data_IF_726680463490
#
_entry.id   IF_726680463490
#
_cell.length_a   1.000
_cell.length_b   1.000
_cell.length_c   1.000
_cell.angle_alpha   90.00
_cell.angle_beta   90.00
_cell.angle_gamma   90.00
#
_symmetry.space_group_name_H-M   'P 1'
#
loop_
_entity.id
_entity.type
_entity.pdbx_description
1 polymer ?
#
# COMPACT_ATOMS: atom_id res chain seq x y z
N UNK A 1 -4.35 25.06 2.93
CA UNK A 1 -3.67 24.03 2.28
C UNK A 1 -4.18 22.48 1.66
N UNK A 2 -5.32 22.17 1.55
CA UNK A 2 -6.27 21.14 2.07
C UNK A 2 -6.46 20.60 0.55
N UNK A 3 -5.51 20.88 -0.41
CA UNK A 3 -6.29 19.89 -1.75
C UNK A 3 -6.17 18.17 -1.53
N UNK A 4 -5.61 17.38 -0.81
CA UNK A 4 -5.99 16.14 -1.07
C UNK A 4 -6.32 15.35 0.17
N UNK A 5 -7.46 16.19 1.16
CA UNK A 5 -7.90 15.99 1.90
C UNK A 5 -9.88 16.65 1.94
N UNK A 6 -9.56 17.78 1.48
CA UNK A 6 -10.91 18.19 0.96
C UNK A 6 -11.60 17.94 0.20
N UNK A 7 -10.83 17.04 -1.06
CA UNK A 7 -11.70 16.57 -1.66
C UNK A 7 -11.60 15.21 -2.12
N UNK A 8 -11.44 14.67 -0.68
CA UNK A 8 -11.16 13.00 -0.59
C UNK A 8 -10.40 11.99 -1.92
N UNK A 9 -9.46 13.04 -2.13
CA UNK A 9 -8.45 12.19 -3.20
C UNK A 9 -7.38 11.24 -2.87
N UNK A 10 -6.56 11.03 -1.67
CA UNK A 10 -6.11 10.48 -0.79
C UNK A 10 -7.19 9.20 -0.59
N UNK A 11 -8.23 9.54 0.01
CA UNK A 11 -9.09 8.65 0.65
C UNK A 11 -9.77 7.41 -0.69
N UNK A 12 -10.17 8.33 -1.67
CA UNK A 12 -10.52 7.47 -3.14
C UNK A 12 -9.71 6.56 -3.48
N UNK A 13 -8.24 6.92 -3.11
CA UNK A 13 -7.12 6.39 -4.08
C UNK A 13 -6.49 5.12 -2.81
N UNK A 14 -7.47 4.58 -1.70
CA UNK A 14 -6.93 3.90 -0.93
C UNK A 14 -6.60 4.36 0.52
N UNK A 15 -5.99 5.44 0.58
CA UNK A 15 -5.42 6.20 2.00
C UNK A 15 -3.81 5.94 1.38
N UNK A 16 -3.07 6.17 0.26
CA UNK A 16 -1.89 6.16 -0.16
C UNK A 16 -1.86 6.83 -1.26
N UNK A 17 -0.81 7.78 -1.90
CA UNK A 17 -0.69 7.95 -3.26
C UNK A 17 0.67 8.04 -3.74
N UNK A 18 1.51 7.75 -5.09
CA UNK A 18 2.91 7.81 -5.32
C UNK A 18 2.94 9.13 -5.38
N UNK A 19 4.40 9.59 -5.35
CA UNK A 19 4.58 11.07 -4.84
C UNK A 19 4.90 11.89 -6.29
N UNK A 20 5.08 10.76 -7.63
CA UNK A 20 4.08 11.25 -9.28
C UNK A 20 2.71 11.24 -9.26
N UNK A 21 2.06 10.48 -8.80
CA UNK A 21 0.53 10.83 -8.58
C UNK A 21 0.13 12.05 -8.30
N UNK A 22 0.75 12.27 -6.87
CA UNK A 22 0.66 13.70 -6.47
C UNK A 22 1.29 14.93 -6.97
N UNK A 23 2.25 15.10 -7.52
CA UNK A 23 3.05 16.11 -8.49
C UNK A 23 2.12 15.96 -9.41
N UNK A 24 1.19 14.79 -10.61
CA UNK A 24 0.51 15.13 -11.31
C UNK A 24 -0.61 16.00 -11.13
N UNK A 25 -1.73 15.75 -9.77
CA UNK A 25 -2.54 15.82 -9.26
C UNK A 25 -2.72 17.30 -9.12
N UNK A 26 -1.72 17.52 -8.25
CA UNK A 26 -1.38 19.11 -8.00
C UNK A 26 -1.11 20.19 -9.38
N UNK A 27 0.10 19.58 -10.13
CA UNK A 27 0.24 20.45 -11.25
C UNK A 27 -1.03 20.34 -12.01
N UNK A 28 -1.76 19.54 -12.57
CA UNK A 28 -3.24 19.66 -13.02
C UNK A 28 -3.88 20.48 -12.49
N UNK A 29 -4.23 20.39 -11.13
CA UNK A 29 -4.93 21.78 -10.27
C UNK A 29 -4.56 22.77 -10.22
N UNK A 30 -3.75 23.15 -10.67
CA UNK A 30 -3.04 24.50 -10.60
C UNK A 30 -2.63 25.09 -12.20
N UNK A 31 -2.93 24.36 -12.92
CA UNK A 31 -2.79 24.81 -14.65
C UNK A 31 -1.82 25.68 -15.14
N UNK A 32 -1.44 26.69 -15.01
CA UNK A 32 -0.23 27.52 -15.33
C UNK A 32 0.75 27.47 -14.55
N UNK A 33 0.59 27.65 -13.32
CA UNK A 33 1.42 28.25 -11.95
C UNK A 33 2.30 26.43 -11.67
N UNK A 34 2.81 25.96 -12.46
CA UNK A 34 3.03 24.60 -12.26
C UNK A 34 4.08 24.62 -11.07
N UNK A 35 4.49 23.57 -10.56
CA UNK A 35 5.87 23.46 -9.62
C UNK A 35 6.92 22.33 -10.53
N UNK A 36 7.89 22.10 -10.46
CA UNK A 36 9.13 21.89 -10.42
C UNK A 36 9.03 20.42 -9.43
N UNK A 37 9.52 18.95 -9.91
CA UNK A 37 9.91 17.96 -9.28
C UNK A 37 10.27 18.10 -7.63
N UNK A 38 11.81 19.06 -7.85
CA UNK A 38 12.83 19.84 -7.10
C UNK A 38 11.40 19.88 -5.81
N UNK A 39 11.16 21.19 -6.57
CA UNK A 39 10.55 22.07 -5.82
C UNK A 39 9.25 21.21 -4.47
N UNK A 40 8.34 20.22 -5.28
CA UNK A 40 8.01 19.02 -4.39
C UNK A 40 8.90 18.16 -3.27
N UNK A 41 9.68 18.13 -3.68
CA UNK A 41 10.73 17.05 -2.73
C UNK A 41 11.20 17.70 -1.40
N UNK A 42 11.86 19.29 -1.74
CA UNK A 42 11.94 19.84 -1.07
C UNK A 42 11.12 20.64 0.03
N UNK A 43 9.44 20.10 -0.30
CA UNK A 43 8.27 20.54 0.44
C UNK A 43 7.83 19.03 1.20
N UNK A 44 7.86 18.11 1.45
CA UNK A 44 7.64 16.53 1.79
C UNK A 44 8.49 16.91 3.19
N UNK A 45 9.36 17.31 3.34
CA UNK A 45 10.25 17.51 5.13
C UNK A 45 8.85 18.74 5.96
N UNK A 46 8.51 19.34 5.18
CA UNK A 46 7.15 20.25 5.61
C UNK A 46 5.85 19.96 5.70
N UNK A 47 5.51 18.62 4.95
CA UNK A 47 4.13 18.41 5.15
C UNK A 47 3.61 17.56 6.40
N UNK A 48 5.23 16.77 6.91
CA UNK A 48 5.15 15.93 8.33
C UNK A 48 5.36 17.31 9.67
N UNK A 49 6.28 18.27 9.51
CA UNK A 49 6.33 19.17 10.46
C UNK A 49 5.40 20.13 10.46
N UNK A 50 4.05 20.55 9.24
CA UNK A 50 3.27 21.26 9.55
C UNK A 50 1.78 19.84 9.97
N UNK A 51 1.80 18.43 10.13
CA UNK A 51 0.98 18.09 10.81
C UNK A 51 -0.08 17.76 10.10
N UNK A 52 -0.41 17.84 8.86
CA UNK A 52 -1.38 18.20 8.06
C UNK A 52 -2.50 17.19 7.98
N UNK A 53 -2.24 15.88 8.95
CA UNK A 53 -2.26 14.70 8.73
C UNK A 53 -2.47 13.57 7.33
N UNK A 54 -1.09 14.16 7.10
CA UNK A 54 -0.46 13.02 5.74
C UNK A 54 1.42 12.80 6.44
N UNK A 55 1.69 12.01 5.66
CA UNK A 55 3.04 11.42 6.30
C UNK A 55 3.75 11.13 4.82
N UNK A 56 4.97 11.15 4.58
CA UNK A 56 5.52 10.33 3.54
C UNK A 56 6.34 9.02 4.39
N UNK A 57 5.79 7.93 2.94
CA UNK A 57 6.27 6.76 3.39
C UNK A 57 7.59 6.38 2.25
N UNK A 58 8.39 5.65 2.41
CA UNK A 58 9.34 4.95 1.88
C UNK A 58 9.35 3.40 1.40
N UNK A 59 9.00 2.92 0.69
CA UNK A 59 9.05 1.39 0.61
C UNK A 59 10.36 1.00 0.35
N UNK A 60 11.02 -0.54 0.65
CA UNK A 60 11.70 -1.06 0.61
C UNK A 60 12.76 -0.87 -1.04
N UNK A 61 11.62 -0.96 -1.77
CA UNK A 61 11.74 -0.72 -3.26
C UNK A 61 12.33 0.80 -3.92
N UNK A 62 12.30 1.59 -3.09
CA UNK A 62 12.57 2.96 -2.88
C UNK A 62 11.23 3.77 -3.39
N UNK A 63 9.97 3.05 -3.49
CA UNK A 63 8.87 3.89 -3.99
C UNK A 63 8.69 4.92 -2.79
N UNK A 64 8.42 5.88 -2.76
CA UNK A 64 8.00 7.41 -1.83
C UNK A 64 6.44 7.53 -2.30
N UNK A 65 5.66 7.57 -1.17
CA UNK A 65 4.50 7.72 -1.09
C UNK A 65 3.85 8.73 -0.11
N UNK A 66 2.82 9.75 -0.57
CA UNK A 66 2.43 10.27 0.84
C UNK A 66 0.78 9.18 1.06
N UNK A 67 0.68 8.98 2.19
CA UNK A 67 -0.20 8.39 3.30
C UNK A 67 -0.94 9.13 4.32
N UNK A 68 -1.92 8.94 4.51
CA UNK A 68 -2.89 9.41 5.74
C UNK A 68 -2.44 9.15 6.79
N UNK A 69 -2.64 9.88 7.83
CA UNK A 69 -1.78 9.41 9.38
C UNK A 69 -2.62 8.08 9.85
N UNK A 70 -3.90 7.93 9.36
CA UNK A 70 -4.87 6.98 9.95
C UNK A 70 -4.86 5.69 9.36
N UNK A 71 -3.71 5.87 8.07
CA UNK A 71 -3.77 4.39 7.52
C UNK A 71 -2.38 3.30 8.56
N UNK A 72 -3.17 2.34 8.55
CA UNK A 72 -3.05 1.25 9.17
C UNK A 72 -3.06 0.00 8.61
N UNK A 73 -1.66 -0.42 8.55
CA UNK A 73 -0.69 -1.66 7.81
C UNK A 73 -1.59 -3.09 8.14
N UNK A 74 -2.03 -3.05 8.99
CA UNK A 74 -2.24 -4.34 9.84
C UNK A 74 -4.13 -4.14 9.34
N UNK A 75 -4.36 -3.74 9.38
CA UNK A 75 -6.43 -3.02 8.92
C UNK A 75 -6.07 -3.44 7.05
N UNK A 76 -5.06 -2.91 6.29
CA UNK A 76 -4.86 -3.31 5.17
C UNK A 76 -4.68 -4.33 4.96
N UNK A 77 -3.57 -5.46 5.80
CA UNK A 77 -3.28 -7.23 5.02
C UNK A 77 -4.30 -7.45 5.96
N UNK A 78 -5.41 -7.81 7.15
CA UNK A 78 -6.56 -7.95 6.78
C UNK A 78 -7.39 -8.45 5.81
N UNK A 79 -7.70 -6.86 5.47
CA UNK A 79 -8.56 -6.74 4.20
C UNK A 79 -7.47 -7.70 2.96
N UNK A 80 -6.36 -7.60 2.42
CA UNK A 80 -5.87 -7.95 1.84
C UNK A 80 -5.66 -9.69 1.84
N UNK A 81 -5.82 -10.10 3.20
CA UNK A 81 -6.23 -11.53 3.70
C UNK A 81 -7.65 -12.29 3.09
N UNK A 82 -8.85 -11.20 3.24
CA UNK A 82 -10.12 -11.41 3.14
C UNK A 82 -10.38 -11.52 1.29
N UNK A 83 -9.23 -10.67 0.45
CA UNK A 83 -9.20 -11.24 -0.65
C UNK A 83 -8.65 -12.34 -1.03
N UNK A 84 -7.44 -12.97 -0.21
CA UNK A 84 -7.04 -13.94 -0.78
C UNK A 84 -7.49 -15.15 -0.55
N UNK A 85 -8.56 -15.31 0.42
CA UNK A 85 -9.45 -16.25 0.81
C UNK A 85 -10.88 -16.58 -0.68
N UNK A 86 -10.95 -15.01 -0.86
CA UNK A 86 -12.25 -14.90 -1.68
C UNK A 86 -11.37 -15.76 -3.04
N UNK A 87 -10.27 -16.12 -3.37
CA UNK A 87 -9.38 -16.20 -4.16
C UNK A 87 -8.28 -17.30 -3.61
N UNK A 88 -9.01 -18.40 -3.20
CA UNK A 88 -8.01 -19.36 -1.97
C UNK A 88 -7.58 -20.61 -3.34
N UNK A 89 -8.49 -20.77 -4.17
CA UNK A 89 -8.19 -21.61 -5.58
C UNK A 89 -6.94 -21.60 -6.46
N UNK A 90 -7.04 -20.07 -6.53
CA UNK A 90 -6.35 -19.60 -7.42
C UNK A 90 -4.76 -18.41 -7.60
N UNK A 91 -5.16 -18.31 -6.21
CA UNK A 91 -4.63 -17.04 -5.74
C UNK A 91 -4.52 -15.50 -5.84
N UNK A 92 -4.25 -14.99 -5.29
CA UNK A 92 -4.09 -13.40 -5.58
C UNK A 92 -2.79 -13.01 -6.24
N UNK A 93 -3.21 -12.04 -7.37
CA UNK A 93 -2.29 -11.31 -8.07
C UNK A 93 -2.16 -10.18 -8.02
N UNK A 94 -1.02 -9.36 -8.18
CA UNK A 94 -0.98 -8.10 -8.21
C UNK A 94 -1.65 -7.32 -8.89
N UNK A 95 -2.28 -8.04 -9.90
CA UNK A 95 -3.35 -7.57 -10.17
C UNK A 95 -4.92 -7.34 -10.11
N UNK A 96 -5.16 -8.46 -9.73
CA UNK A 96 -6.11 -8.50 -8.64
C UNK A 96 -6.44 -7.75 -7.77
N UNK A 97 -5.53 -7.67 -6.64
CA UNK A 97 -5.04 -6.77 -5.40
C UNK A 97 -5.63 -4.58 -6.04
N UNK A 98 -4.65 -4.98 -7.24
CA UNK A 98 -4.71 -3.13 -7.96
C UNK A 98 -6.12 -3.11 -8.48
N UNK A 99 -7.18 -4.13 -9.07
CA UNK A 99 -7.91 -3.57 -9.28
C UNK A 99 -8.76 -3.70 -8.18
N UNK A 100 -9.29 -4.91 -7.31
CA UNK A 100 -9.95 -4.48 -6.28
C UNK A 100 -9.50 -3.10 -4.77
N UNK A 101 -8.10 -2.54 -4.94
CA UNK A 101 -8.14 -1.40 -3.75
C UNK A 101 -8.11 -0.36 -4.74
N UNK A 102 -8.20 -0.72 -6.16
CA UNK A 102 -8.22 0.80 -6.97
C UNK A 102 -7.25 1.75 -6.57
N UNK A 103 -5.93 1.14 -6.59
CA UNK A 103 -5.01 1.31 -6.40
C UNK A 103 -3.76 1.06 -7.83
N UNK A 104 -2.33 1.80 -7.97
CA UNK A 104 -1.52 1.22 -9.16
C UNK A 104 -1.32 -0.26 -8.97
N UNK A 105 -0.93 -1.37 -10.19
CA UNK A 105 -0.21 -2.55 -10.04
C UNK A 105 1.60 -2.43 -8.68
N UNK A 106 1.71 -1.02 -8.63
CA UNK A 106 3.23 -0.89 -7.70
C UNK A 106 2.55 -0.81 -6.60
N UNK A 107 1.81 0.16 -6.30
CA UNK A 107 1.12 -0.08 -4.88
C UNK A 107 0.83 -0.96 -4.26
N UNK A 108 -0.12 -1.95 -5.04
CA UNK A 108 -0.74 -3.37 -4.57
C UNK A 108 0.48 -3.83 -4.24
N UNK A 109 1.50 -4.44 -5.30
CA UNK A 109 2.47 -4.89 -5.29
C UNK A 109 3.14 -4.52 -3.57
N UNK A 110 3.69 -3.17 -3.26
CA UNK A 110 4.16 -2.77 -2.40
C UNK A 110 3.19 -3.23 -0.77
N UNK A 111 2.17 -2.99 -0.70
CA UNK A 111 1.21 -3.32 -0.28
C UNK A 111 0.88 -5.05 0.48
N UNK A 112 1.25 -5.71 -0.81
CA UNK A 112 1.41 -7.34 -0.73
C UNK A 112 2.53 -7.98 0.07
N UNK A 113 3.58 -7.20 -0.03
CA UNK A 113 5.28 -7.76 0.27
C UNK A 113 5.10 -6.74 1.59
N UNK A 114 4.56 -5.71 2.08
CA UNK A 114 3.97 -5.39 3.56
C UNK A 114 3.48 -6.42 4.15
N UNK A 115 1.93 -6.85 4.07
CA UNK A 115 1.30 -8.22 4.39
C UNK A 115 2.30 -9.29 4.35
N UNK A 116 2.59 -9.84 3.29
CA UNK A 116 3.67 -11.01 3.81
C UNK A 116 4.76 -10.70 4.96
N UNK A 117 5.72 -9.18 4.65
CA UNK A 117 6.66 -8.92 5.94
C UNK A 117 5.88 -9.36 7.20
N UNK A 118 5.10 -8.45 7.25
CA UNK A 118 3.79 -8.45 9.00
C UNK A 118 3.49 -10.72 9.20
N UNK A 119 3.53 -11.49 8.16
CA UNK A 119 3.18 -12.91 8.51
C UNK A 119 1.73 -12.95 8.01
N UNK A 120 1.10 -11.76 7.71
CA UNK A 120 -0.62 -12.49 7.47
C UNK A 120 -0.92 -12.79 5.34
N UNK A 121 0.29 -12.87 4.58
CA UNK A 121 0.32 -13.05 3.65
C UNK A 121 1.73 -14.27 3.05
N UNK A 122 1.62 -15.29 2.37
CA UNK A 122 2.42 -15.96 1.98
C UNK A 122 2.50 -15.91 0.62
N UNK A 123 3.48 -15.81 -0.74
CA UNK A 123 3.79 -15.95 -1.73
C UNK A 123 4.04 -17.32 -2.64
N UNK A 124 3.43 -17.73 -3.59
CA UNK A 124 4.26 -18.39 -4.36
C UNK A 124 4.71 -18.34 -5.67
N UNK A 125 5.95 -18.39 -6.28
CA UNK A 125 6.46 -17.69 -6.88
C UNK A 125 6.79 -18.97 -8.26
N UNK A 126 5.64 -18.92 -9.25
CA UNK A 126 6.02 -19.66 -10.73
C UNK A 126 6.72 -18.84 -12.27
N UNK A 127 6.94 -19.87 -12.75
CA UNK A 127 7.13 -19.72 -13.78
C UNK A 127 5.78 -18.81 -14.68
N UNK A 128 4.86 -18.83 -14.45
CA UNK A 128 3.36 -17.98 -14.31
C UNK A 128 3.59 -16.85 -14.17
N UNK A 129 4.44 -16.55 -12.65
CA UNK A 129 3.91 -15.53 -12.08
C UNK A 129 3.98 -15.50 -10.77
N UNK A 130 3.68 -14.53 -9.77
CA UNK A 130 3.39 -14.52 -8.06
C UNK A 130 2.18 -14.69 -8.09
N UNK A 131 1.95 -15.42 -6.89
CA UNK A 131 0.21 -15.42 -6.38
C UNK A 131 0.69 -15.45 -5.03
N UNK A 132 -0.29 -15.02 -4.38
CA UNK A 132 -0.83 -14.64 -2.80
C UNK A 132 -1.34 -14.88 -2.06
N UNK A 133 -1.41 -15.81 -1.32
CA UNK A 133 -2.50 -16.68 -0.55
C UNK A 133 -2.65 -16.55 1.27
N UNK A 134 -3.37 -16.46 1.68
CA UNK A 134 -2.93 -16.64 3.00
C UNK A 134 -2.30 -17.12 4.09
N UNK A 135 -1.51 -16.60 4.91
CA UNK A 135 -0.14 -17.63 5.74
C UNK A 135 -0.82 -18.48 6.54
N UNK A 136 -0.82 -19.91 6.75
CA UNK A 136 -1.10 -20.55 7.41
C UNK A 136 -0.01 -21.41 8.43
N UNK A 137 0.97 -21.08 7.57
CA UNK A 137 2.35 -21.79 8.13
C UNK A 137 2.56 -20.86 9.83
N UNK A 138 1.75 -19.72 9.68
CA UNK A 138 1.77 -19.12 11.10
C UNK A 138 0.74 -18.99 11.89
N UNK A 139 0.16 -18.98 11.43
CA UNK A 139 -1.26 -19.47 11.91
C UNK A 139 -1.12 -21.26 12.41
N UNK A 140 -0.97 -21.83 12.04
CA UNK A 140 -0.83 -23.35 12.61
C UNK A 140 0.46 -23.77 13.53
N UNK A 141 1.23 -22.93 14.10
CA UNK A 141 2.21 -22.60 14.88
C UNK A 141 2.18 -22.76 16.56
N UNK A 142 1.27 -23.36 16.82
CA UNK A 142 0.68 -24.63 17.40
C UNK A 142 1.05 -26.16 17.65
N UNK A 143 2.12 -26.11 16.68
CA UNK A 143 3.88 -27.21 16.79
C UNK A 143 3.82 -27.23 18.26
N UNK A 144 3.75 -26.80 18.87
CA UNK A 144 4.10 -27.02 20.47
C UNK A 144 3.45 -28.00 21.38
N UNK A 145 2.27 -28.84 20.73
CA UNK A 145 1.92 -29.69 21.25
C UNK A 145 2.48 -31.50 21.18
N UNK A 146 3.50 -31.41 19.99
CA UNK A 146 3.91 -32.76 19.56
C UNK A 146 4.83 -33.47 20.43
N UNK A 147 5.67 -32.97 21.41
CA UNK A 147 6.97 -33.05 22.25
C UNK A 147 6.20 -33.77 23.76
N UNK A 148 5.08 -34.28 23.57
CA UNK A 148 4.60 -35.04 25.08
C UNK A 148 3.73 -35.94 24.50
N UNK A 149 3.84 -36.88 24.06
CA UNK A 149 3.30 -38.77 24.17
C UNK A 149 4.82 -39.35 24.46
#
# INVERSE_FOLDING_TARGET
SDFLRCNDKLSSAGGMMTLTDVYCLFNRARGTNLISPDDLLMALPWMEKLSLGMKKREFDSGVVVVQDDSFDDAKMADKLVEIADAKAIDGMTVLDASRLLKVSAMLANEQLLAAEKIGRLCRDVTLEGTRFYRNRFIEDSDFGNWSRR
#
